data_IF_876174383031
#
_entry.id   IF_876174383031
#
_cell.length_a   1.000
_cell.length_b   1.000
_cell.length_c   1.000
_cell.angle_alpha   90.00
_cell.angle_beta   90.00
_cell.angle_gamma   90.00
#
_symmetry.space_group_name_H-M   'P 1'
#
loop_
_entity.id
_entity.type
_entity.pdbx_description
1 polymer ?
#
# COMPACT_ATOMS: atom_id res chain seq x y z
N UNK A 1 16.83 30.21 -11.41
CA UNK A 1 16.30 29.11 -11.58
C UNK A 1 14.70 29.32 -11.60
N UNK A 2 14.10 28.08 -12.38
CA UNK A 2 12.61 28.79 -12.15
C UNK A 2 11.96 27.02 -11.63
N UNK A 3 11.58 27.34 -10.64
CA UNK A 3 10.64 26.11 -9.96
C UNK A 3 9.89 25.62 -10.55
N UNK A 4 9.49 24.52 -10.48
CA UNK A 4 7.68 24.20 -10.61
C UNK A 4 7.44 23.33 -9.75
N UNK A 5 5.77 22.66 -9.47
CA UNK A 5 5.50 22.35 -8.96
C UNK A 5 5.25 20.46 -10.15
N UNK A 6 5.61 19.27 -8.79
CA UNK A 6 5.77 17.88 -9.20
C UNK A 6 4.83 17.23 -8.71
N UNK A 7 4.42 16.45 -9.29
CA UNK A 7 3.34 15.36 -8.43
C UNK A 7 4.43 13.95 -8.07
N UNK A 8 4.26 13.48 -6.95
CA UNK A 8 4.97 12.34 -6.76
C UNK A 8 3.65 11.09 -6.25
N UNK A 9 3.30 10.50 -7.12
CA UNK A 9 2.20 9.47 -6.82
C UNK A 9 2.86 8.03 -6.35
N UNK A 10 2.10 7.33 -5.62
CA UNK A 10 2.12 6.42 -4.92
C UNK A 10 1.83 5.03 -5.86
N UNK A 11 2.94 3.86 -6.51
CA UNK A 11 2.67 2.70 -7.44
C UNK A 11 2.07 1.91 -6.22
N UNK A 12 0.91 1.22 -6.60
CA UNK A 12 -0.27 0.39 -6.12
C UNK A 12 0.79 -0.76 -5.82
N UNK A 13 1.05 -1.49 -4.58
CA UNK A 13 1.61 -2.38 -3.93
C UNK A 13 1.12 -4.00 -4.77
N UNK A 14 1.55 -4.99 -4.92
CA UNK A 14 0.74 -6.37 -5.26
C UNK A 14 -0.13 -6.54 -4.09
N UNK A 15 0.17 -6.34 -2.85
CA UNK A 15 -0.60 -6.86 -1.69
C UNK A 15 -2.09 -6.10 -1.49
N UNK A 16 -2.49 -5.21 -2.51
CA UNK A 16 -3.20 -3.99 -2.00
C UNK A 16 -4.73 -4.99 -1.88
N UNK A 17 -5.17 -4.86 -1.08
CA UNK A 17 -6.42 -5.94 -0.16
C UNK A 17 -7.18 -4.33 0.69
N UNK A 18 -8.77 -5.10 0.95
CA UNK A 18 -9.04 -4.23 1.51
C UNK A 18 -9.95 -4.81 3.60
N UNK A 19 -8.68 -4.42 3.97
CA UNK A 19 -8.76 -5.05 5.43
C UNK A 19 -9.62 -4.37 6.95
N UNK A 20 -10.10 -3.57 6.22
CA UNK A 20 -10.76 -2.51 7.14
C UNK A 20 -10.07 -2.14 8.48
N UNK A 21 -9.07 -1.85 8.10
CA UNK A 21 -8.02 -1.47 9.19
C UNK A 21 -7.72 0.22 9.61
N UNK A 22 -8.56 1.39 8.85
CA UNK A 22 -8.41 2.67 9.36
C UNK A 22 -10.30 2.62 10.10
N UNK A 23 -10.08 3.15 11.15
CA UNK A 23 -11.06 3.42 11.74
C UNK A 23 -11.46 4.81 11.52
N UNK A 24 -12.83 5.17 11.46
CA UNK A 24 -13.56 6.66 10.80
C UNK A 24 -13.08 6.71 9.70
N UNK A 25 -12.77 6.05 8.62
CA UNK A 25 -12.74 6.08 6.91
C UNK A 25 -14.01 4.79 6.60
N UNK A 26 -14.49 5.76 6.04
CA UNK A 26 -15.79 4.93 5.92
C UNK A 26 -16.01 4.31 5.11
N UNK A 27 -14.91 4.75 3.81
CA UNK A 27 -15.05 3.94 2.65
C UNK A 27 -14.10 2.43 2.68
N UNK A 28 -12.98 2.38 3.87
CA UNK A 28 -12.22 1.84 4.60
C UNK A 28 -12.92 0.68 4.59
N UNK A 29 -13.81 0.57 6.18
CA UNK A 29 -15.32 0.06 6.73
C UNK A 29 -16.07 -0.62 5.97
N UNK A 30 -16.56 -0.33 5.05
CA UNK A 30 -17.60 -0.28 4.44
C UNK A 30 -17.38 -1.03 3.31
N UNK A 31 -16.05 -1.48 2.57
CA UNK A 31 -15.42 -2.51 1.63
C UNK A 31 -14.44 -3.41 2.61
N UNK A 32 -14.25 -3.74 3.58
CA UNK A 32 -13.81 -4.55 4.31
C UNK A 32 -14.42 -6.23 3.98
N UNK A 33 -12.89 -7.10 3.98
CA UNK A 33 -13.54 -8.66 2.93
C UNK A 33 -13.45 -8.20 1.95
N UNK A 34 -13.92 -7.45 1.10
CA UNK A 34 -14.10 -7.37 -0.59
C UNK A 34 -12.83 -7.95 -1.28
N UNK A 35 -12.81 -8.46 -1.87
CA UNK A 35 -11.96 -9.09 -2.86
C UNK A 35 -11.14 -7.84 -4.02
N UNK A 36 -9.67 -7.74 -4.04
CA UNK A 36 -8.75 -6.24 -4.48
C UNK A 36 -8.95 -6.95 -5.67
N UNK A 37 -8.63 -6.39 -6.63
CA UNK A 37 -7.54 -6.56 -7.78
C UNK A 37 -6.16 -5.43 -7.62
N UNK A 38 -5.41 -5.91 -7.36
CA UNK A 38 -4.10 -5.28 -7.01
C UNK A 38 -3.54 -4.36 -8.66
N UNK A 39 -3.76 -5.82 -9.70
CA UNK A 39 -3.16 -5.41 -10.95
C UNK A 39 -3.86 -3.96 -11.36
N UNK A 40 -5.27 -4.40 -11.62
CA UNK A 40 -6.14 -2.76 -11.64
C UNK A 40 -5.88 -1.94 -10.99
N UNK A 41 -5.81 -1.79 -10.08
CA UNK A 41 -5.73 -0.41 -9.22
C UNK A 41 -4.34 0.10 -9.54
N UNK A 42 -2.89 -0.81 -9.59
CA UNK A 42 -2.15 -0.20 -10.03
C UNK A 42 -1.98 0.40 -11.29
N UNK A 43 -2.62 -0.46 -12.96
CA UNK A 43 -3.23 0.10 -14.25
C UNK A 43 -3.68 1.81 -13.75
N UNK A 44 -4.69 1.73 -12.87
CA UNK A 44 -5.59 3.05 -12.77
C UNK A 44 -4.67 4.23 -12.08
N UNK A 45 -3.67 3.85 -11.38
CA UNK A 45 -2.85 4.99 -10.93
C UNK A 45 -1.76 5.26 -11.96
N UNK A 46 -1.57 4.43 -12.92
CA UNK A 46 -0.80 4.67 -13.95
C UNK A 46 -1.29 5.26 -14.88
N UNK A 47 -2.17 4.79 -15.45
CA UNK A 47 -3.24 5.89 -16.39
C UNK A 47 -3.53 7.37 -15.80
N UNK A 48 -3.51 7.47 -14.73
CA UNK A 48 -3.79 8.68 -14.02
C UNK A 48 -2.44 9.64 -14.15
N UNK A 49 -1.27 8.86 -13.53
CA UNK A 49 -0.02 9.63 -13.91
C UNK A 49 0.07 10.16 -15.33
N UNK A 50 0.01 9.09 -16.51
CA UNK A 50 0.38 9.29 -17.47
C UNK A 50 -0.70 10.00 -18.30
N UNK A 51 -1.65 10.18 -17.69
CA UNK A 51 -2.85 11.46 -18.15
C UNK A 51 -2.35 12.87 -17.59
N UNK A 52 -2.10 12.74 -16.65
CA UNK A 52 -1.56 14.45 -16.38
C UNK A 52 0.20 14.70 -17.06
N UNK A 53 0.84 13.64 -17.21
CA UNK A 53 1.93 14.42 -17.59
C UNK A 53 1.74 14.41 -19.69
N UNK A 54 0.60 13.87 -19.95
CA UNK A 54 0.13 14.01 -21.76
C UNK A 54 -0.45 15.52 -21.34
N UNK A 55 -0.73 16.39 -20.36
CA UNK A 55 -1.30 17.53 -20.24
C UNK A 55 -0.35 18.31 -19.93
N UNK A 56 1.01 17.95 -19.51
CA UNK A 56 1.90 19.23 -19.67
C UNK A 56 2.51 18.69 -17.92
N UNK A 57 2.43 18.17 -16.88
CA UNK A 57 2.25 18.08 -15.39
C UNK A 57 3.29 17.50 -15.38
N UNK A 58 4.37 17.89 -14.31
CA UNK A 58 5.35 17.00 -14.38
C UNK A 58 5.38 15.95 -12.72
N UNK A 59 5.33 14.89 -13.73
CA UNK A 59 4.87 13.56 -12.35
C UNK A 59 6.40 12.96 -11.95
N UNK A 60 6.57 12.18 -11.15
CA UNK A 60 7.25 11.04 -10.37
C UNK A 60 6.61 9.98 -9.41
N UNK A 61 6.75 8.97 -9.60
CA UNK A 61 6.23 8.41 -8.89
C UNK A 61 7.42 7.54 -7.78
N UNK A 62 6.53 7.17 -6.70
CA UNK A 62 7.21 6.23 -5.53
C UNK A 62 6.95 4.59 -5.55
N UNK A 63 7.77 4.30 -5.35
CA UNK A 63 7.21 2.52 -5.52
C UNK A 63 6.93 1.82 -4.15
N UNK A 64 6.33 0.65 -4.09
CA UNK A 64 5.65 0.32 -2.69
C UNK A 64 6.41 0.00 -2.02
N UNK A 65 5.84 -0.14 -0.82
CA UNK A 65 6.66 -0.81 0.70
C UNK A 65 7.00 -2.16 0.73
N UNK A 66 7.97 -3.19 1.06
CA UNK A 66 7.78 -4.41 0.77
C UNK A 66 6.71 -5.39 1.48
N UNK A 67 5.93 -5.98 1.34
CA UNK A 67 4.58 -6.61 1.90
C UNK A 67 4.43 -7.75 1.73
N UNK A 68 4.39 -8.66 2.37
CA UNK A 68 4.17 -8.79 3.66
C UNK A 68 5.08 -7.75 4.87
N UNK A 69 5.09 -7.56 5.87
CA UNK A 69 6.25 -6.55 6.77
C UNK A 69 6.81 -7.26 7.75
N UNK A 70 7.54 -8.54 7.19
CA UNK A 70 8.22 -9.43 8.05
C UNK A 70 8.70 -9.10 8.98
N UNK A 71 9.56 -7.67 8.93
CA UNK A 71 10.14 -7.76 9.94
C UNK A 71 9.33 -7.07 11.06
N UNK A 72 7.86 -6.21 10.96
CA UNK A 72 7.04 -6.12 11.66
C UNK A 72 6.85 -7.23 12.68
N UNK A 73 5.90 -8.23 11.76
CA UNK A 73 5.76 -9.86 12.76
C UNK A 73 6.89 -10.21 13.45
N UNK A 74 8.30 -10.05 13.08
CA UNK A 74 9.09 -10.75 14.29
C UNK A 74 8.86 -9.94 15.40
N UNK A 75 8.79 -8.76 15.45
CA UNK A 75 9.20 -7.40 16.28
C UNK A 75 7.70 -7.68 17.46
N UNK A 76 6.45 -8.55 16.78
CA UNK A 76 5.63 -9.29 17.33
C UNK A 76 5.87 -10.13 17.81
N UNK A 77 6.52 -11.26 17.99
CA UNK A 77 6.84 -12.32 18.56
C UNK A 77 6.91 -13.63 17.82
N UNK A 78 6.87 -13.76 16.41
CA UNK A 78 6.74 -14.53 15.55
C UNK A 78 8.24 -14.83 14.81
N UNK A 79 8.80 -15.67 14.68
CA UNK A 79 9.95 -17.10 14.83
C UNK A 79 10.60 -17.16 13.84
N UNK A 80 11.65 -17.67 13.23
CA UNK A 80 11.85 -18.86 12.39
C UNK A 80 12.13 -17.99 10.86
N UNK A 81 12.07 -18.95 10.13
CA UNK A 81 12.13 -18.26 8.21
C UNK A 81 11.48 -16.98 7.86
N UNK A 82 11.38 -16.21 6.81
CA UNK A 82 10.01 -15.48 6.40
C UNK A 82 9.11 -16.42 6.26
N UNK A 83 9.17 -17.36 5.72
CA UNK A 83 7.95 -18.21 5.27
C UNK A 83 7.06 -18.79 6.34
N UNK A 84 8.03 -19.32 8.24
CA UNK A 84 7.36 -19.96 8.94
C UNK A 84 7.32 -18.29 9.61
N UNK A 85 7.19 -17.51 9.94
CA UNK A 85 7.10 -16.01 10.40
C UNK A 85 5.55 -16.51 9.78
N UNK A 86 5.57 -16.05 8.57
CA UNK A 86 3.73 -15.78 7.89
C UNK A 86 3.21 -16.51 7.91
N UNK A 87 3.47 -18.20 8.02
CA UNK A 87 2.79 -19.26 8.52
C UNK A 87 2.39 -18.60 9.70
N UNK A 88 2.98 -18.55 11.26
CA UNK A 88 2.33 -18.66 12.20
C UNK A 88 1.47 -17.58 12.08
N UNK A 89 2.18 -16.14 11.98
CA UNK A 89 0.99 -14.99 11.74
C UNK A 89 -0.49 -15.82 11.18
N UNK A 90 -0.66 -16.52 10.01
CA UNK A 90 -1.51 -16.81 9.70
C UNK A 90 -2.40 -17.46 10.50
N UNK A 91 -1.89 -18.39 11.13
CA UNK A 91 -2.73 -19.54 12.02
C UNK A 91 -3.23 -18.71 13.17
N UNK A 92 -2.41 -18.21 13.91
CA UNK A 92 -2.11 -17.49 14.96
C UNK A 92 -2.93 -16.16 14.98
N UNK A 93 -2.99 -15.10 14.11
CA UNK A 93 -3.52 -14.17 14.41
C UNK A 93 -3.44 -13.40 12.81
N UNK A 94 -4.61 -14.02 12.45
CA UNK A 94 -4.62 -13.73 10.82
C UNK A 94 -4.83 -11.90 10.58
N UNK A 95 -5.78 -11.19 11.63
CA UNK A 95 -5.90 -9.90 11.59
C UNK A 95 -3.93 -8.92 11.28
N UNK A 96 -3.31 -9.56 12.07
CA UNK A 96 -1.97 -8.70 12.11
C UNK A 96 -1.23 -8.97 11.08
N UNK A 97 -1.59 -10.52 10.50
CA UNK A 97 -0.55 -10.92 8.94
C UNK A 97 -1.48 -10.14 7.82
N UNK A 98 -2.37 -10.07 8.11
CA UNK A 98 -3.70 -8.91 6.80
C UNK A 98 -3.18 -7.18 6.91
N UNK A 99 -2.78 -6.96 8.45
CA UNK A 99 -2.46 -5.67 8.56
C UNK A 99 -0.89 -5.71 8.07
N UNK A 100 -0.15 -6.34 8.05
CA UNK A 100 0.91 -6.54 7.57
C UNK A 100 1.06 -6.42 6.05
N UNK A 101 0.38 -6.95 5.45
CA UNK A 101 0.01 -7.07 3.85
C UNK A 101 -0.34 -5.36 3.21
N UNK A 102 -0.86 -4.50 4.17
CA UNK A 102 -1.50 -3.48 3.47
C UNK A 102 -0.61 -2.42 2.81
N UNK A 103 -1.02 -2.15 1.55
CA UNK A 103 -0.63 -1.31 0.42
C UNK A 103 -0.73 0.23 0.99
N UNK A 104 -1.10 0.65 2.14
CA UNK A 104 -1.69 1.79 2.33
C UNK A 104 -0.64 2.85 1.76
N UNK A 105 0.88 2.73 2.18
CA UNK A 105 1.79 3.82 1.42
C UNK A 105 1.96 3.94 0.14
N UNK A 106 0.76 3.72 -1.28
CA UNK A 106 0.63 4.18 -2.23
C UNK A 106 -0.41 5.52 -1.86
N UNK A 107 -0.35 5.79 -1.11
CA UNK A 107 -1.73 7.64 -0.09
C UNK A 107 0.08 7.89 0.07
N UNK A 108 0.62 8.87 -0.95
CA UNK A 108 1.85 9.57 -0.81
C UNK A 108 1.30 11.20 -0.10
N UNK A 109 0.00 10.77 -0.35
CA UNK A 109 -0.13 12.45 0.51
C UNK A 109 -0.09 12.60 2.16
N UNK A 110 0.24 11.10 2.33
CA UNK A 110 0.27 10.76 4.25
C UNK A 110 1.93 10.98 4.32
N UNK A 111 2.65 11.00 2.99
CA UNK A 111 4.27 10.01 3.31
C UNK A 111 5.19 11.39 3.87
N UNK A 112 4.95 12.64 3.98
CA UNK A 112 5.55 13.70 4.56
C UNK A 112 4.95 14.98 4.05
N UNK A 113 5.72 16.31 5.03
CA UNK A 113 5.64 17.52 4.58
C UNK A 113 6.54 18.23 3.66
N UNK A 114 6.35 19.00 2.50
CA UNK A 114 7.27 19.17 1.65
C UNK A 114 7.10 21.02 2.00
#
# INVERSE_FOLDING_TARGET
>A
MKSCEVNFDGLVGPTHNYGGLSYGNVASQSNSQQSSNPKVAALQGLQKMKALMDMGFVQGVLAPQERPDVAALRSLGFSGTDAQVIQQAAKQAMPLLVASCSASSMWVANAATV
#
